data_IF_220074000219
#
_entry.id   IF_220074000219
#
_cell.length_a   1.000
_cell.length_b   1.000
_cell.length_c   1.000
_cell.angle_alpha   90.00
_cell.angle_beta   90.00
_cell.angle_gamma   90.00
#
_symmetry.space_group_name_H-M   'P 1'
#
loop_
_entity.id
_entity.type
_entity.pdbx_description
1 polymer ?
#
# COMPACT_ATOMS: atom_id res chain seq x y z
N UNK A 1 -3.37 56.41 25.54
CA UNK A 1 -2.10 56.31 24.41
C UNK A 1 -0.98 55.49 24.56
N UNK A 2 -0.34 56.26 25.43
CA UNK A 2 1.49 55.74 25.85
C UNK A 2 0.84 54.11 26.93
N UNK A 3 0.12 54.33 27.39
CA UNK A 3 -0.18 53.19 28.73
C UNK A 3 -0.89 51.62 27.32
N UNK A 4 -0.81 52.07 26.54
CA UNK A 4 -1.94 51.02 25.51
C UNK A 4 -0.34 50.64 24.26
N UNK A 5 0.42 51.48 23.95
CA UNK A 5 1.77 51.04 23.42
C UNK A 5 2.60 50.52 24.35
N UNK A 6 3.05 50.62 25.43
CA UNK A 6 3.99 50.05 26.13
C UNK A 6 3.32 48.45 26.56
N UNK A 7 1.69 48.44 26.85
CA UNK A 7 1.08 47.29 26.57
C UNK A 7 1.45 46.16 25.64
N UNK A 8 1.42 46.84 24.15
CA UNK A 8 1.30 46.23 22.92
C UNK A 8 3.13 45.75 22.37
N UNK A 9 3.89 46.93 23.03
CA UNK A 9 5.53 46.76 23.43
C UNK A 9 5.96 45.47 23.88
N UNK A 10 5.12 45.32 25.39
CA UNK A 10 5.11 44.18 26.13
C UNK A 10 4.83 42.72 25.66
N UNK A 11 3.91 42.70 24.79
CA UNK A 11 3.20 41.59 23.96
C UNK A 11 4.12 41.35 22.69
N UNK A 12 4.94 42.47 22.40
CA UNK A 12 5.57 42.37 21.08
C UNK A 12 6.20 40.85 21.03
N UNK A 13 7.32 40.46 21.79
CA UNK A 13 7.87 39.28 21.95
C UNK A 13 7.25 37.90 21.27
N UNK A 14 6.00 37.88 22.56
CA UNK A 14 5.36 37.22 22.51
C UNK A 14 4.57 36.71 21.09
N UNK A 15 4.19 38.10 20.18
CA UNK A 15 3.24 37.58 19.22
C UNK A 15 4.57 37.63 18.28
N UNK A 16 5.51 37.49 18.24
CA UNK A 16 6.70 37.35 17.46
C UNK A 16 6.98 36.22 17.61
N UNK A 17 6.72 35.37 18.87
CA UNK A 17 6.55 33.53 18.92
C UNK A 17 5.84 32.84 18.49
N UNK A 18 4.86 33.62 18.61
CA UNK A 18 3.63 33.56 17.61
C UNK A 18 3.91 33.01 15.95
N UNK A 19 4.07 34.22 15.52
CA UNK A 19 4.40 34.58 14.25
C UNK A 19 5.18 33.78 13.68
N UNK A 20 6.59 33.43 14.39
CA UNK A 20 7.49 32.56 14.08
C UNK A 20 7.24 30.95 14.26
N UNK A 21 5.92 30.60 14.72
CA UNK A 21 5.80 29.09 14.03
C UNK A 21 5.58 28.72 12.96
N UNK A 22 6.10 27.83 12.55
CA UNK A 22 6.28 27.34 10.72
C UNK A 22 5.29 26.84 10.76
N UNK A 23 3.83 26.90 11.08
CA UNK A 23 2.34 26.32 10.72
C UNK A 23 1.80 27.66 10.82
N UNK A 24 1.98 28.53 11.31
CA UNK A 24 0.85 29.86 11.29
C UNK A 24 2.35 30.60 10.33
N UNK A 25 3.07 30.35 10.04
CA UNK A 25 3.97 30.85 8.46
C UNK A 25 3.52 30.38 7.53
N UNK A 26 2.81 28.95 7.92
CA UNK A 26 2.60 28.39 6.33
C UNK A 26 1.18 28.86 6.19
N UNK A 27 0.23 28.79 7.25
CA UNK A 27 -0.77 28.95 6.65
C UNK A 27 -1.07 30.27 6.09
N UNK A 28 -0.64 31.56 6.69
CA UNK A 28 0.09 32.91 6.17
C UNK A 28 0.44 33.08 4.75
N UNK A 29 1.75 32.24 4.58
CA UNK A 29 2.29 31.92 3.22
C UNK A 29 1.01 31.43 2.38
N UNK A 30 0.72 30.03 2.52
CA UNK A 30 -0.14 29.55 1.86
C UNK A 30 -0.92 30.42 1.16
N UNK A 31 -2.08 31.20 2.50
CA UNK A 31 -3.01 32.47 2.24
C UNK A 31 -2.82 33.23 1.22
N UNK A 32 -1.54 33.77 1.59
CA UNK A 32 -0.55 35.13 0.59
C UNK A 32 -0.76 34.51 -0.92
N UNK A 33 -0.28 33.21 -1.27
CA UNK A 33 -0.16 32.76 -2.73
C UNK A 33 -1.40 32.48 -3.33
N UNK A 34 -2.68 32.52 -2.41
CA UNK A 34 -4.17 32.27 -2.80
C UNK A 34 -4.65 33.57 -3.19
N UNK A 35 -4.10 34.97 -2.61
CA UNK A 35 -4.84 36.26 -2.53
C UNK A 35 -5.56 36.37 -4.06
N UNK A 36 -4.84 36.09 -5.36
CA UNK A 36 -4.97 36.03 -6.08
C UNK A 36 -6.85 35.48 -6.63
N UNK A 37 -6.76 34.20 -6.08
CA UNK A 37 -8.35 33.35 -6.20
C UNK A 37 -9.25 34.69 -5.78
N UNK A 38 -8.76 34.57 -4.19
CA UNK A 38 -10.11 35.39 -3.33
C UNK A 38 -10.22 36.91 -4.20
N UNK A 39 -8.87 38.02 -4.43
CA UNK A 39 -9.55 38.81 -5.25
C UNK A 39 -10.14 38.98 -6.62
N UNK A 40 -9.74 37.64 -7.62
CA UNK A 40 -10.47 37.72 -8.48
C UNK A 40 -12.01 37.10 -8.56
N UNK A 41 -12.46 36.30 -7.38
CA UNK A 41 -13.31 36.17 -7.02
C UNK A 41 -14.42 37.25 -6.58
N UNK A 42 -13.89 37.64 -5.90
CA UNK A 42 -14.24 39.25 -5.47
C UNK A 42 -14.80 40.45 -6.44
N UNK A 43 -14.10 40.50 -7.73
CA UNK A 43 -14.80 41.04 -8.52
C UNK A 43 -15.84 40.73 -9.40
N UNK A 44 -15.72 39.73 -9.34
CA UNK A 44 -17.03 38.84 -9.94
C UNK A 44 -18.39 39.39 -8.65
N UNK A 45 -18.51 38.96 -7.91
CA UNK A 45 -19.11 40.23 -6.43
C UNK A 45 -19.76 41.45 -7.04
N UNK A 46 -18.73 42.24 -7.16
CA UNK A 46 -18.58 43.93 -7.45
C UNK A 46 -19.16 43.82 -8.62
N UNK A 47 -19.00 43.14 -9.64
CA UNK A 47 -19.63 43.10 -11.21
C UNK A 47 -21.05 42.90 -11.07
N UNK A 48 -21.04 41.49 -10.28
CA UNK A 48 -23.20 41.22 -10.20
C UNK A 48 -23.31 42.50 -9.26
N UNK A 49 -23.18 43.12 -8.10
CA UNK A 49 -23.96 43.91 -7.44
C UNK A 49 -23.82 45.19 -6.63
N UNK A 50 -22.62 45.45 -7.10
CA UNK A 50 -22.40 47.24 -6.78
C UNK A 50 -22.94 47.70 -7.78
N UNK A 51 -23.37 47.35 -8.89
CA UNK A 51 -24.66 48.46 -10.55
C UNK A 51 -25.63 48.48 -9.40
N UNK A 52 -26.27 47.75 -8.48
CA UNK A 52 -27.62 47.77 -8.20
C UNK A 52 -27.91 48.87 -7.11
N UNK A 53 -26.60 49.86 -6.81
CA UNK A 53 -26.66 51.05 -5.98
C UNK A 53 -26.68 52.35 -6.75
N UNK A 54 -27.32 52.22 -8.27
CA UNK A 54 -27.53 52.77 -9.12
C UNK A 54 -28.69 52.48 -9.99
N UNK A 55 -29.33 51.56 -9.11
CA UNK A 55 -30.41 50.96 -10.03
C UNK A 55 -30.65 50.57 -11.26
N UNK A 56 -29.09 49.68 -11.53
CA UNK A 56 -28.75 48.97 -13.00
C UNK A 56 -29.11 47.58 -12.12
N UNK A 57 -29.77 46.47 -12.81
CA UNK A 57 -29.89 44.79 -12.23
C UNK A 57 -29.48 44.13 -13.68
N UNK A 58 -28.84 43.38 -13.44
CA UNK A 58 -28.45 42.48 -14.60
C UNK A 58 -30.33 41.21 -14.70
N UNK A 59 -29.93 41.31 -16.34
CA UNK A 59 -30.76 40.02 -16.10
C UNK A 59 -30.67 38.81 -15.70
N UNK A 60 -31.35 37.89 -15.02
CA UNK A 60 -31.41 36.80 -13.97
C UNK A 60 -30.21 35.74 -14.86
N UNK A 61 -30.27 35.60 -16.06
CA UNK A 61 -29.65 34.70 -16.44
C UNK A 61 -27.50 35.42 -16.58
N UNK A 62 -27.63 36.44 -16.72
CA UNK A 62 -26.14 37.18 -16.74
C UNK A 62 -25.62 36.95 -15.21
N UNK A 63 -26.66 37.31 -14.05
CA UNK A 63 -26.25 37.13 -13.06
C UNK A 63 -26.04 36.01 -12.53
N UNK A 64 -26.70 34.93 -12.95
CA UNK A 64 -26.25 33.65 -12.45
C UNK A 64 -25.20 32.99 -13.41
N UNK A 65 -24.48 33.82 -14.53
CA UNK A 65 -23.09 33.07 -15.04
C UNK A 65 -22.12 34.01 -14.55
N UNK A 66 -22.32 34.93 -13.60
CA UNK A 66 -20.79 35.80 -13.21
C UNK A 66 -21.18 35.07 -11.79
N UNK A 67 -22.30 35.05 -11.40
CA UNK A 67 -21.78 34.06 -10.09
C UNK A 67 -21.75 32.62 -10.11
N UNK A 68 -21.66 31.75 -10.89
CA UNK A 68 -21.27 30.59 -11.21
C UNK A 68 -20.02 30.61 -11.28
N UNK A 69 -18.84 31.54 -12.13
CA UNK A 69 -17.89 31.90 -12.15
C UNK A 69 -17.14 32.10 -10.65
N UNK A 70 -18.30 33.16 -9.96
CA UNK A 70 -17.50 33.31 -8.84
C UNK A 70 -17.66 31.90 -7.72
N UNK A 71 -18.39 30.97 -7.92
CA UNK A 71 -18.95 30.08 -7.13
C UNK A 71 -18.38 28.45 -7.29
N UNK A 72 -17.48 29.14 -8.87
CA UNK A 72 -16.43 27.54 -9.11
C UNK A 72 -14.58 27.95 -8.31
N UNK A 73 -15.02 29.61 -8.50
CA UNK A 73 -13.47 30.12 -8.06
C UNK A 73 -13.45 29.46 -6.68
N UNK A 74 -13.97 30.31 -5.63
CA UNK A 74 -14.24 29.95 -4.37
C UNK A 74 -15.12 28.32 -3.71
N UNK A 75 -15.45 27.53 -4.52
CA UNK A 75 -15.91 26.58 -4.32
C UNK A 75 -14.77 25.53 -4.15
N UNK A 76 -13.61 25.70 -4.87
CA UNK A 76 -12.35 25.24 -5.48
C UNK A 76 -11.40 25.56 -3.68
N UNK A 77 -11.36 26.92 -3.01
CA UNK A 77 -11.06 27.15 -2.24
C UNK A 77 -9.86 26.52 -1.06
N UNK A 78 -10.29 25.37 -0.72
CA UNK A 78 -10.19 24.55 0.07
C UNK A 78 -9.08 23.69 -0.33
N UNK A 79 -9.33 22.96 -1.54
CA UNK A 79 -8.47 22.52 -2.46
C UNK A 79 -7.38 23.29 -2.13
N UNK A 80 -7.47 24.34 -3.18
CA UNK A 80 -6.05 25.07 -2.98
C UNK A 80 -5.33 25.41 -2.05
N UNK A 81 -6.35 25.79 -0.75
CA UNK A 81 -5.36 25.89 0.49
C UNK A 81 -4.70 24.51 0.69
N UNK A 82 -5.12 23.46 1.18
CA UNK A 82 -4.64 22.20 1.27
C UNK A 82 -3.01 22.13 0.72
N UNK A 83 -3.27 22.38 -0.49
CA UNK A 83 -1.86 22.76 -1.71
C UNK A 83 -1.12 23.53 -1.11
N UNK A 84 -1.47 24.98 -1.29
CA UNK A 84 -0.48 25.99 -0.86
C UNK A 84 0.07 25.83 0.72
N UNK A 85 -0.61 25.52 1.35
CA UNK A 85 -0.09 25.58 3.05
C UNK A 85 0.72 24.52 3.37
N UNK A 86 0.68 23.23 2.52
CA UNK A 86 1.69 22.32 2.69
C UNK A 86 3.00 22.50 1.89
N UNK A 87 2.23 22.88 1.07
CA UNK A 87 3.97 23.37 -0.27
C UNK A 87 5.12 24.35 1.13
N UNK A 88 3.83 25.63 1.50
CA UNK A 88 4.55 26.45 2.48
C UNK A 88 5.41 25.57 3.66
N UNK A 89 4.60 24.35 4.26
CA UNK A 89 5.11 24.16 5.18
C UNK A 89 5.78 23.03 4.80
N UNK A 90 6.07 22.25 3.94
CA UNK A 90 7.03 21.47 3.56
C UNK A 90 8.20 22.46 2.84
N UNK A 91 8.29 23.89 2.21
CA UNK A 91 9.59 24.65 2.02
C UNK A 91 9.93 24.98 3.76
N UNK A 92 9.45 24.64 4.69
CA UNK A 92 9.91 25.48 6.15
C UNK A 92 10.43 24.35 6.79
N UNK A 93 10.07 22.85 6.15
CA UNK A 93 10.69 21.50 6.78
C UNK A 93 12.14 21.62 6.09
N UNK A 94 12.07 21.80 4.75
CA UNK A 94 13.24 21.30 4.10
C UNK A 94 14.83 22.48 4.12
N UNK A 95 14.50 23.80 4.80
CA UNK A 95 15.09 24.40 5.37
C UNK A 95 15.93 23.91 6.62
N UNK A 96 15.28 22.70 7.11
CA UNK A 96 16.10 22.27 8.29
C UNK A 96 16.38 20.44 7.99
N UNK A 97 16.49 19.82 6.28
CA UNK A 97 17.08 18.88 6.26
C UNK A 97 18.01 18.77 5.38
N UNK A 98 18.98 17.93 5.31
CA UNK A 98 20.33 17.73 4.55
C UNK A 98 19.81 18.15 2.72
N UNK A 99 20.78 19.17 2.08
CA UNK A 99 20.10 18.78 0.48
C UNK A 99 20.06 17.15 -0.09
N UNK A 100 20.55 16.94 0.35
CA UNK A 100 20.21 14.94 0.00
C UNK A 100 18.94 14.32 0.53
N UNK A 101 18.53 14.95 1.10
CA UNK A 101 17.28 14.17 1.82
C UNK A 101 16.38 15.39 2.00
N UNK A 102 15.66 16.15 0.94
CA UNK A 102 14.57 17.25 1.00
C UNK A 102 13.71 16.49 0.80
N UNK A 103 12.00 16.87 1.19
CA UNK A 103 11.21 16.29 0.92
C UNK A 103 10.51 16.85 -0.78
N UNK A 104 10.43 16.25 -1.87
CA UNK A 104 9.47 16.66 -2.81
C UNK A 104 8.27 17.49 -2.69
N UNK A 105 8.36 18.42 -2.68
CA UNK A 105 7.34 19.79 -2.33
C UNK A 105 6.44 19.52 -3.66
N UNK A 106 6.24 19.11 -4.79
CA UNK A 106 5.46 18.95 -5.70
C UNK A 106 4.31 17.47 -5.02
N UNK A 107 5.70 16.48 -4.60
CA UNK A 107 4.61 15.45 -4.04
C UNK A 107 3.72 15.42 -2.97
N UNK A 108 4.20 16.53 -2.10
CA UNK A 108 3.73 16.42 -0.71
C UNK A 108 2.14 17.62 -1.25
N UNK A 109 2.39 18.21 -1.96
CA UNK A 109 1.32 19.19 -2.90
C UNK A 109 0.17 18.51 -3.18
N UNK A 110 0.78 17.84 -4.28
CA UNK A 110 -0.82 16.50 -4.83
C UNK A 110 -1.20 15.82 -3.83
N UNK A 111 -0.50 15.18 -3.07
CA UNK A 111 -0.82 14.56 -1.66
C UNK A 111 -1.54 15.28 -1.09
N UNK A 112 -1.55 16.04 -0.46
CA UNK A 112 -2.47 17.00 -0.19
C UNK A 112 -3.75 17.28 -0.33
N UNK A 113 -4.06 17.86 -1.35
CA UNK A 113 -4.88 17.73 -2.53
C UNK A 113 -6.12 16.31 -2.59
N UNK A 114 -5.29 15.29 -2.96
CA UNK A 114 -5.76 14.31 -3.24
C UNK A 114 -6.31 13.40 -1.80
N UNK A 115 -5.82 13.60 -0.91
CA UNK A 115 -6.19 13.67 0.81
C UNK A 115 -7.25 14.24 1.04
N UNK A 116 -7.74 15.82 0.65
CA UNK A 116 -8.66 16.62 0.73
C UNK A 116 -9.87 16.16 0.17
N UNK A 117 -9.59 15.88 -0.95
CA UNK A 117 -10.59 15.05 -1.78
C UNK A 117 -11.74 14.27 -1.66
N UNK A 118 -10.45 12.88 -0.78
CA UNK A 118 -11.37 12.23 -0.40
C UNK A 118 -11.83 12.31 0.77
N UNK A 119 -11.72 13.19 1.49
CA UNK A 119 -12.24 13.77 2.97
C UNK A 119 -13.74 14.36 2.41
N UNK A 120 -13.51 15.33 1.50
CA UNK A 120 -14.82 16.25 1.19
C UNK A 120 -15.36 15.70 -0.11
N UNK A 121 -15.19 14.87 -0.76
CA UNK A 121 -16.51 14.06 -1.25
C UNK A 121 -17.17 13.11 -0.63
N UNK A 122 -18.49 13.41 -0.27
CA UNK A 122 -19.36 12.84 0.32
C UNK A 122 -20.62 12.56 -0.46
N UNK A 123 -21.20 11.01 -0.70
CA UNK A 123 -21.57 10.42 -1.64
C UNK A 123 -23.52 11.45 -1.27
N UNK A 124 -24.63 11.70 -1.95
CA UNK A 124 -25.24 12.07 -1.73
C UNK A 124 -26.64 11.56 -2.58
N UNK A 125 -27.78 11.21 -2.31
CA UNK A 125 -28.89 10.72 -3.08
C UNK A 125 -28.62 10.84 -4.54
N UNK A 126 -28.75 11.75 -5.10
CA UNK A 126 -29.01 12.07 -6.89
C UNK A 126 -27.70 12.72 -7.32
N UNK A 127 -26.26 12.55 -6.44
CA UNK A 127 -24.79 12.58 -6.75
C UNK A 127 -23.81 12.76 -5.63
N UNK A 128 -23.10 13.68 -5.86
CA UNK A 128 -21.80 14.06 -5.18
C UNK A 128 -22.00 15.26 -4.17
N UNK A 129 -21.85 15.41 -3.09
CA UNK A 129 -21.15 17.04 -2.53
C UNK A 129 -19.80 17.21 -1.92
N UNK A 130 -19.84 18.71 -3.17
CA UNK A 130 -18.64 19.59 -2.98
C UNK A 130 -18.79 20.17 -2.18
N UNK A 131 -19.50 20.36 -1.33
CA UNK A 131 -19.63 21.70 -0.24
C UNK A 131 -18.41 21.96 0.61
N UNK A 132 -17.34 20.85 0.87
CA UNK A 132 -16.20 20.42 1.25
C UNK A 132 -15.29 21.41 0.80
N UNK A 133 -15.22 21.57 -0.91
CA UNK A 133 -14.03 21.72 -1.59
C UNK A 133 -14.09 23.18 -1.42
N UNK A 134 -15.00 24.25 -0.79
CA UNK A 134 -14.93 25.37 -0.82
C UNK A 134 -14.70 25.89 0.78
N UNK A 135 -15.34 27.07 1.07
CA UNK A 135 -14.94 28.03 2.71
C UNK A 135 -15.46 26.62 3.68
N UNK A 136 -16.34 26.16 3.29
CA UNK A 136 -16.34 25.01 4.57
C UNK A 136 -15.84 24.34 4.84
N UNK A 137 -14.50 23.75 3.61
CA UNK A 137 -13.08 23.15 3.86
C UNK A 137 -11.98 23.46 4.04
N UNK A 138 -12.25 24.81 4.91
CA UNK A 138 -10.64 25.32 4.90
C UNK A 138 -10.01 24.54 6.40
N UNK A 139 -10.91 24.02 7.31
CA UNK A 139 -10.43 23.15 8.68
C UNK A 139 -10.24 22.59 8.29
N UNK A 140 -10.77 21.28 7.08
CA UNK A 140 -10.03 19.87 6.90
C UNK A 140 -8.89 19.97 6.00
N UNK A 141 -8.77 21.05 5.37
CA UNK A 141 -7.58 21.65 4.27
C UNK A 141 -6.44 22.13 5.27
N UNK A 142 -6.32 22.82 6.33
CA UNK A 142 -5.61 23.19 7.48
C UNK A 142 -5.01 21.33 7.92
N UNK A 143 -5.75 20.98 8.20
CA UNK A 143 -5.84 19.46 8.62
C UNK A 143 -4.56 18.53 7.91
N UNK A 144 -5.65 18.57 6.95
CA UNK A 144 -4.74 17.54 5.77
C UNK A 144 -3.11 18.15 5.42
N UNK A 145 -2.91 19.85 5.68
CA UNK A 145 -1.86 20.84 4.77
C UNK A 145 -0.85 20.05 6.09
N UNK A 146 -1.17 20.23 7.11
CA UNK A 146 -0.07 19.50 8.78
C UNK A 146 0.20 17.94 8.48
N UNK A 147 -0.87 17.28 8.07
CA UNK A 147 -0.46 16.17 8.92
C UNK A 147 0.64 15.28 7.48
N UNK A 148 0.34 15.88 5.92
CA UNK A 148 1.14 15.44 5.17
C UNK A 148 2.54 15.53 4.98
N UNK A 149 2.73 17.00 5.16
CA UNK A 149 4.23 17.28 5.17
C UNK A 149 5.18 16.30 6.37
N UNK A 150 4.04 16.36 7.53
CA UNK A 150 5.00 15.93 8.95
C UNK A 150 4.90 14.03 8.53
N UNK A 151 4.27 13.63 7.82
CA UNK A 151 4.24 12.03 7.73
C UNK A 151 5.43 12.11 6.39
N UNK A 152 5.86 12.56 5.37
CA UNK A 152 6.92 12.54 4.48
C UNK A 152 8.13 13.29 5.10
N UNK A 153 7.85 14.06 5.96
CA UNK A 153 9.53 14.66 7.09
C UNK A 153 9.88 13.75 8.14
N UNK A 154 8.55 12.40 8.54
CA UNK A 154 8.89 11.26 9.42
C UNK A 154 9.68 10.86 8.59
N UNK A 155 9.50 10.16 7.42
CA UNK A 155 9.78 9.39 6.70
C UNK A 155 11.28 9.57 6.43
N UNK A 156 11.80 10.67 5.56
CA UNK A 156 12.81 11.32 4.73
C UNK A 156 13.90 11.45 5.68
N UNK A 157 13.15 11.73 7.44
CA UNK A 157 14.32 12.42 8.50
C UNK A 157 14.85 11.26 9.39
N UNK A 158 13.97 10.32 9.23
CA UNK A 158 14.58 8.61 9.88
C UNK A 158 15.27 7.87 8.82
N UNK A 159 15.83 8.12 7.66
CA UNK A 159 15.98 7.46 6.21
C UNK A 159 15.26 6.15 6.63
N UNK A 160 13.88 5.98 6.08
CA UNK A 160 13.08 4.96 6.38
C UNK A 160 13.63 4.73 4.52
N UNK A 161 14.09 3.09 5.17
CA UNK A 161 15.04 2.61 3.77
C UNK A 161 14.63 1.07 4.01
N UNK A 162 13.12 0.76 4.60
CA UNK A 162 12.60 -0.46 4.14
C UNK A 162 11.60 -0.60 2.73
N UNK A 163 11.71 -0.97 2.04
CA UNK A 163 10.82 -1.59 1.07
C UNK A 163 9.43 -0.97 0.77
N UNK A 164 9.14 -0.92 2.23
CA UNK A 164 7.22 -0.51 2.57
C UNK A 164 7.64 0.34 4.09
N UNK A 165 6.89 1.20 4.07
CA UNK A 165 6.71 2.07 5.29
C UNK A 165 6.14 1.11 6.19
N UNK A 166 6.89 1.36 7.99
CA UNK A 166 7.53 2.49 8.79
C UNK A 166 9.42 2.22 8.20
N UNK A 167 9.38 1.39 7.03
CA UNK A 167 11.03 0.69 6.81
C UNK A 167 11.91 0.76 7.64
N UNK A 168 11.31 0.18 8.81
CA UNK A 168 12.92 -0.38 10.00
C UNK A 168 13.17 -1.53 9.47
N UNK A 169 14.29 -1.91 9.69
CA UNK A 169 15.03 -3.09 9.33
C UNK A 169 15.74 -3.50 10.53
N UNK A 170 15.77 -4.92 10.05
CA UNK A 170 15.91 -6.42 11.07
C UNK A 170 15.38 -6.26 12.32
N UNK A 171 14.51 -5.76 12.90
CA UNK A 171 13.32 -5.71 13.84
C UNK A 171 12.40 -7.00 14.22
N UNK A 172 12.69 -7.82 14.27
CA UNK A 172 12.56 -9.31 14.13
C UNK A 172 11.18 -9.37 15.02
N UNK A 173 11.40 -8.80 16.41
CA UNK A 173 10.44 -8.44 17.76
C UNK A 173 8.86 -7.80 17.04
N UNK A 174 9.28 -6.90 16.54
CA UNK A 174 8.01 -6.29 15.75
C UNK A 174 7.15 -6.79 14.63
N UNK A 175 8.28 -6.94 13.74
CA UNK A 175 7.68 -7.90 12.21
C UNK A 175 6.73 -9.21 12.93
N UNK A 176 6.97 -10.08 14.34
CA UNK A 176 6.08 -11.05 14.62
C UNK A 176 4.87 -10.64 15.58
N UNK A 177 5.25 -9.32 16.19
CA UNK A 177 3.99 -8.65 16.66
C UNK A 177 3.48 -7.73 15.59
N UNK A 178 3.68 -7.68 14.89
CA UNK A 178 2.51 -6.47 13.65
C UNK A 178 1.54 -8.00 13.31
N UNK A 179 2.17 -9.28 12.84
CA UNK A 179 2.14 -10.59 12.05
C UNK A 179 0.69 -11.02 13.43
N UNK A 180 0.87 -10.95 14.99
CA UNK A 180 0.33 -11.25 16.09
C UNK A 180 -1.06 -10.18 15.58
N UNK A 181 -0.81 -8.75 15.85
CA UNK A 181 -1.72 -7.74 15.47
C UNK A 181 -2.53 -7.76 14.85
N UNK A 182 -2.46 -7.91 13.25
CA UNK A 182 -2.99 -8.07 11.89
C UNK A 182 -3.93 -9.67 12.43
N UNK A 183 -3.81 -10.71 12.84
CA UNK A 183 -4.12 -11.65 13.10
C UNK A 183 -5.74 -11.46 13.70
N UNK A 184 -5.40 -10.67 15.24
CA UNK A 184 -6.28 -10.65 16.05
C UNK A 184 -6.89 -9.64 15.56
N UNK A 185 -6.99 -8.61 14.91
CA UNK A 185 -7.21 -7.47 13.99
C UNK A 185 -8.49 -8.35 12.89
N UNK A 186 -7.96 -9.07 12.17
CA UNK A 186 -9.26 -10.10 11.09
C UNK A 186 -10.02 -10.51 11.92
N UNK A 187 -9.41 -11.64 12.99
CA UNK A 187 -10.41 -12.52 13.62
C UNK A 187 -11.53 -11.79 14.47
N UNK A 188 -11.28 -10.47 14.84
CA UNK A 188 -12.48 -9.50 15.19
C UNK A 188 -13.44 -9.22 13.92
N UNK A 189 -12.93 -9.17 12.81
CA UNK A 189 -13.88 -8.68 12.04
C UNK A 189 -14.53 -9.93 11.44
N UNK A 190 -14.00 -10.96 11.40
CA UNK A 190 -14.27 -12.57 11.26
C UNK A 190 -15.59 -12.91 12.12
N UNK A 191 -15.55 -12.36 13.29
CA UNK A 191 -16.49 -12.73 14.72
C UNK A 191 -17.43 -11.54 14.15
N UNK A 192 -17.31 -10.35 13.45
CA UNK A 192 -18.14 -9.25 13.79
C UNK A 192 -18.95 -9.77 12.23
N UNK A 193 -18.41 -10.35 11.20
CA UNK A 193 -18.91 -10.61 9.83
C UNK A 193 -19.98 -11.85 10.33
N UNK A 194 -19.65 -12.39 10.93
CA UNK A 194 -20.35 -13.56 10.88
C UNK A 194 -21.44 -13.04 12.05
N UNK A 195 -21.13 -12.68 13.20
CA UNK A 195 -22.36 -12.34 13.86
C UNK A 195 -23.52 -11.83 13.58
N UNK A 196 -23.52 -10.85 12.65
CA UNK A 196 -23.80 -9.68 12.05
C UNK A 196 -24.85 -10.31 11.13
N UNK A 197 -24.55 -11.52 10.71
CA UNK A 197 -24.87 -12.53 9.72
C UNK A 197 -25.34 -12.33 8.50
N UNK A 198 -24.23 -10.88 7.87
CA UNK A 198 -23.60 -10.80 6.65
C UNK A 198 -23.92 -12.05 5.47
N UNK A 199 -24.66 -11.90 4.33
CA UNK A 199 -24.78 -12.60 3.06
C UNK A 199 -23.09 -12.33 2.68
N UNK A 200 -22.68 -14.09 2.31
CA UNK A 200 -21.27 -13.57 1.80
C UNK A 200 -20.47 -14.58 2.01
N UNK A 201 -19.24 -14.65 1.99
CA UNK A 201 -17.78 -15.25 2.56
C UNK A 201 -17.14 -14.54 2.79
N UNK A 202 -15.64 -15.06 4.17
CA UNK A 202 -15.16 -13.96 4.79
C UNK A 202 -14.11 -14.96 4.77
N UNK A 203 -12.45 -14.75 4.70
CA UNK A 203 -11.29 -15.26 4.50
C UNK A 203 -10.42 -14.35 4.81
N UNK A 204 -8.87 -14.97 4.72
CA UNK A 204 -7.63 -13.94 4.60
C UNK A 204 -6.69 -14.44 3.50
N UNK A 205 -6.09 -13.24 2.86
CA UNK A 205 -5.36 -13.22 1.89
C UNK A 205 -4.24 -13.16 2.94
N UNK A 206 -2.97 -14.49 2.16
CA UNK A 206 -1.77 -14.65 3.03
C UNK A 206 -0.62 -14.76 1.34
N UNK A 207 0.11 -13.76 1.54
CA UNK A 207 1.12 -13.51 0.59
C UNK A 207 2.23 -15.02 0.87
N UNK A 208 2.28 -16.28 0.14
CA UNK A 208 2.69 -17.57 0.98
C UNK A 208 4.00 -17.95 -0.16
N UNK A 209 5.32 -18.10 0.49
CA UNK A 209 6.47 -18.34 -0.13
C UNK A 209 6.40 -19.80 0.54
N UNK A 210 6.86 -20.81 -0.61
CA UNK A 210 7.54 -21.78 -0.11
C UNK A 210 9.22 -22.16 -0.19
N UNK A 211 9.62 -22.50 1.45
CA UNK A 211 10.64 -22.86 1.72
C UNK A 211 11.82 -23.48 1.70
N UNK A 212 12.82 -23.56 0.36
CA UNK A 212 13.32 -24.92 0.90
C UNK A 212 14.58 -24.95 1.30
N UNK A 213 15.02 -26.24 1.56
CA UNK A 213 16.71 -26.14 2.10
C UNK A 213 17.37 -26.12 0.79
N UNK A 214 18.58 -25.81 0.59
CA UNK A 214 19.53 -25.57 -0.62
C UNK A 214 19.71 -26.86 -0.47
N UNK A 215 20.08 -27.52 0.11
CA UNK A 215 20.59 -28.98 0.20
C UNK A 215 20.24 -30.12 1.38
N UNK A 216 20.98 -30.97 1.38
CA UNK A 216 20.41 -31.85 2.98
C UNK A 216 21.27 -31.83 3.92
N UNK A 217 22.45 -30.88 3.83
CA UNK A 217 22.49 -30.32 5.48
C UNK A 217 21.78 -29.88 6.60
N UNK A 218 21.68 -31.11 7.91
CA UNK A 218 21.00 -30.49 9.01
C UNK A 218 20.85 -28.86 9.48
N UNK A 219 21.58 -27.96 9.54
CA UNK A 219 22.13 -26.66 9.52
C UNK A 219 20.89 -26.04 8.48
N UNK A 220 20.89 -26.32 7.48
CA UNK A 220 20.29 -25.25 6.20
C UNK A 220 18.79 -26.14 6.65
N UNK A 221 18.62 -27.48 6.78
CA UNK A 221 17.06 -27.92 6.75
C UNK A 221 16.29 -26.78 7.88
N UNK A 222 17.17 -27.28 9.47
CA UNK A 222 16.44 -25.91 10.27
C UNK A 222 16.73 -24.41 9.78
N UNK A 223 17.57 -23.81 9.16
CA UNK A 223 17.41 -22.57 8.19
C UNK A 223 16.15 -22.65 7.85
N UNK A 224 16.01 -23.49 6.84
CA UNK A 224 14.77 -23.72 5.96
C UNK A 224 13.10 -23.20 6.89
N UNK A 225 13.09 -24.17 7.95
CA UNK A 225 11.99 -24.51 8.76
C UNK A 225 12.17 -23.23 9.49
N UNK A 226 12.80 -22.73 10.07
CA UNK A 226 13.02 -21.09 10.86
C UNK A 226 12.32 -20.18 9.75
N UNK A 227 13.16 -20.20 8.80
CA UNK A 227 13.07 -19.42 7.97
C UNK A 227 11.15 -19.32 7.52
N UNK A 228 10.81 -20.31 7.18
CA UNK A 228 9.48 -20.81 6.77
C UNK A 228 8.26 -20.41 8.37
N UNK A 229 8.57 -20.27 9.49
CA UNK A 229 8.35 -20.12 10.53
C UNK A 229 8.04 -19.18 10.60
N UNK A 230 8.64 -18.01 10.53
CA UNK A 230 8.86 -16.55 10.69
C UNK A 230 7.68 -16.04 9.64
N UNK A 231 8.01 -16.22 7.94
CA UNK A 231 7.65 -15.96 7.39
C UNK A 231 6.07 -16.52 7.28
N UNK A 232 5.61 -17.26 7.11
CA UNK A 232 4.77 -17.81 7.12
C UNK A 232 3.95 -18.70 8.32
N UNK A 233 4.17 -19.71 9.05
CA UNK A 233 4.02 -20.77 9.70
C UNK A 233 3.26 -19.92 11.36
N UNK A 234 3.83 -18.96 11.55
CA UNK A 234 3.17 -18.17 12.97
C UNK A 234 2.03 -17.42 12.30
N UNK A 235 1.64 -16.93 11.07
CA UNK A 235 0.64 -16.09 10.59
C UNK A 235 -0.37 -17.54 10.27
N UNK A 236 -0.13 -18.67 9.64
CA UNK A 236 -0.70 -19.82 9.51
C UNK A 236 -1.73 -20.68 10.73
N UNK A 237 -0.79 -20.50 11.52
CA UNK A 237 -1.09 -21.10 12.95
C UNK A 237 -2.27 -20.03 13.45
N UNK A 238 -2.01 -18.65 13.68
CA UNK A 238 -2.56 -17.91 14.39
C UNK A 238 -4.08 -18.05 13.56
N UNK A 239 -4.26 -18.08 12.32
CA UNK A 239 -5.38 -17.73 10.98
C UNK A 239 -6.19 -18.93 11.43
N UNK A 240 -5.58 -20.30 11.18
CA UNK A 240 -6.24 -22.00 11.08
C UNK A 240 -6.72 -22.68 11.89
N UNK A 241 -5.47 -22.56 13.30
CA UNK A 241 -5.43 -23.29 14.39
C UNK A 241 -6.38 -22.09 15.51
N UNK A 242 -5.91 -20.82 15.61
CA UNK A 242 -6.56 -19.97 15.89
C UNK A 242 -5.48 -20.15 17.70
N UNK A 243 -4.24 -20.68 17.59
CA UNK A 243 -3.08 -20.44 18.76
C UNK A 243 -2.10 -20.92 18.30
N UNK A 244 -0.98 -20.56 18.50
CA UNK A 244 0.46 -21.16 17.99
C UNK A 244 0.83 -22.42 18.95
N UNK A 245 1.66 -23.17 18.16
CA UNK A 245 1.45 -24.24 18.34
C UNK A 245 2.82 -24.46 19.11
N UNK A 246 3.52 -25.34 20.26
CA UNK A 246 4.43 -25.09 20.84
C UNK A 246 5.45 -25.14 20.34
N UNK A 247 5.54 -26.08 19.24
CA UNK A 247 6.84 -25.96 18.61
C UNK A 247 7.15 -24.92 17.95
N UNK A 248 5.81 -24.37 17.16
CA UNK A 248 6.52 -23.56 16.28
C UNK A 248 6.86 -22.29 17.02
N UNK A 249 6.09 -22.14 18.60
CA UNK A 249 7.00 -21.02 19.47
C UNK A 249 7.96 -21.19 20.23
N UNK A 250 8.83 -22.39 20.33
CA UNK A 250 10.06 -23.07 20.19
C UNK A 250 10.50 -22.31 19.46
N UNK A 251 10.68 -22.01 18.14
CA UNK A 251 11.29 -21.49 16.85
C UNK A 251 11.67 -20.36 16.95
N UNK A 252 10.21 -19.42 17.42
CA UNK A 252 9.91 -18.13 17.60
C UNK A 252 10.62 -17.69 18.61
N UNK A 253 10.90 -18.47 19.65
CA UNK A 253 11.61 -18.07 20.94
C UNK A 253 13.16 -18.17 20.52
N UNK A 254 13.28 -18.91 19.65
CA UNK A 254 15.45 -19.65 19.21
C UNK A 254 15.45 -17.96 17.86
N UNK A 255 14.34 -17.52 17.30
CA UNK A 255 14.58 -16.45 16.87
C UNK A 255 14.70 -14.98 17.44
N UNK A 256 14.13 -14.93 18.26
CA UNK A 256 13.79 -13.69 18.90
C UNK A 256 14.71 -13.78 20.73
N UNK A 257 15.62 -14.72 20.90
CA UNK A 257 16.30 -14.76 22.05
C UNK A 257 15.96 -14.27 23.21
N UNK A 258 16.24 -13.83 24.05
CA UNK A 258 15.35 -13.14 25.21
C UNK A 258 14.71 -11.91 24.87
N UNK A 259 14.18 -11.19 23.61
CA UNK A 259 13.22 -10.42 22.99
C UNK A 259 11.95 -10.96 23.28
N UNK A 260 11.94 -12.53 23.35
CA UNK A 260 10.86 -13.34 22.86
C UNK A 260 9.70 -13.08 24.49
N UNK A 261 10.28 -12.78 25.31
CA UNK A 261 9.50 -12.06 26.50
C UNK A 261 9.27 -10.97 26.48
N UNK A 262 8.88 -10.28 25.20
CA UNK A 262 8.35 -8.79 25.26
C UNK A 262 7.13 -8.92 24.34
N UNK A 263 7.24 -9.76 23.03
CA UNK A 263 6.14 -10.53 22.49
C UNK A 263 4.95 -10.70 23.19
N UNK A 264 3.90 -9.52 22.66
CA UNK A 264 3.19 -9.46 23.75
C UNK A 264 1.89 -9.93 22.96
N UNK A 265 1.49 -11.46 23.36
CA UNK A 265 0.49 -12.51 22.97
C UNK A 265 -0.51 -12.44 24.34
N UNK A 266 -2.09 -11.59 24.24
CA UNK A 266 -2.87 -11.40 25.04
C UNK A 266 -3.81 -12.36 25.17
N UNK A 267 -4.37 -12.77 25.87
CA UNK A 267 -5.48 -13.71 26.15
C UNK A 267 -6.26 -13.83 25.48
N UNK A 268 -6.98 -12.07 25.68
CA UNK A 268 -8.21 -11.50 25.45
C UNK A 268 -8.10 -11.44 23.39
N UNK A 269 -6.85 -11.28 22.97
CA UNK A 269 -6.58 -11.42 21.63
C UNK A 269 -6.67 -13.01 21.08
N UNK A 270 -6.32 -13.85 21.94
CA UNK A 270 -6.06 -15.25 21.85
C UNK A 270 -7.90 -15.78 22.03
N UNK A 271 -8.40 -15.43 22.14
CA UNK A 271 -9.77 -15.39 22.42
C UNK A 271 -10.68 -15.30 20.86
N UNK A 272 -10.37 -13.99 20.61
CA UNK A 272 -10.99 -13.69 19.32
C UNK A 272 -10.19 -14.81 18.21
N UNK A 273 -9.15 -14.69 18.09
CA UNK A 273 -8.21 -15.71 16.85
C UNK A 273 -8.77 -16.95 17.30
N UNK A 274 -9.19 -17.60 18.30
CA UNK A 274 -9.39 -18.80 18.37
C UNK A 274 -11.33 -19.07 18.19
N UNK A 275 -11.89 -18.18 18.42
CA UNK A 275 -13.23 -17.89 17.91
C UNK A 275 -13.00 -18.25 16.26
N UNK A 276 -12.84 -17.29 15.64
CA UNK A 276 -12.44 -16.79 14.35
C UNK A 276 -12.29 -17.87 12.97
N UNK A 277 -11.09 -18.59 13.80
CA UNK A 277 -10.57 -19.71 13.20
C UNK A 277 -11.51 -20.68 12.49
N UNK A 278 -12.66 -21.66 13.11
CA UNK A 278 -13.47 -22.28 12.36
C UNK A 278 -14.30 -21.74 11.42
N UNK A 279 -14.60 -20.45 11.59
CA UNK A 279 -15.41 -19.74 10.87
C UNK A 279 -15.27 -18.91 9.41
N UNK A 280 -13.80 -19.03 8.99
CA UNK A 280 -13.17 -18.78 7.76
C UNK A 280 -13.74 -20.08 6.63
N UNK A 281 -14.12 -18.71 5.98
CA UNK A 281 -14.42 -19.80 5.12
C UNK A 281 -13.73 -19.98 3.43
N UNK A 282 -12.54 -19.46 3.52
CA UNK A 282 -11.54 -20.03 2.52
C UNK A 282 -10.15 -19.19 2.79
N UNK A 283 -9.46 -19.55 1.84
CA UNK A 283 -7.56 -19.09 2.04
C UNK A 283 -7.56 -18.52 0.85
N UNK A 284 -7.16 -16.77 1.13
CA UNK A 284 -6.59 -17.02 -0.08
C UNK A 284 -5.04 -16.88 -0.69
N UNK A 285 -4.28 -17.10 -1.73
CA UNK A 285 -3.26 -17.35 -1.55
C UNK A 285 -2.53 -16.39 -2.38
N UNK A 286 -1.60 -15.62 -1.87
CA UNK A 286 -0.63 -14.79 -2.79
C UNK A 286 0.66 -15.26 -3.05
N UNK A 287 1.16 -15.84 -4.52
CA UNK A 287 2.36 -16.73 -4.65
C UNK A 287 2.78 -16.21 -5.56
N UNK A 288 4.03 -16.60 -6.34
CA UNK A 288 5.09 -15.81 -6.99
C UNK A 288 6.54 -16.34 -6.96
N UNK A 289 6.77 -17.05 -6.11
CA UNK A 289 8.33 -17.65 -5.88
C UNK A 289 8.38 -18.48 -5.29
N UNK A 290 9.19 -19.28 -5.11
CA UNK A 290 9.95 -20.24 -3.74
C UNK A 290 11.51 -19.71 -3.88
N UNK A 291 11.86 -19.81 -2.38
CA UNK A 291 13.03 -20.00 -2.12
C UNK A 291 14.05 -20.90 -1.57
N UNK A 292 15.41 -21.15 -1.84
CA UNK A 292 16.13 -21.75 -1.35
C UNK A 292 16.90 -21.16 -0.33
N UNK A 293 17.09 -21.76 0.77
CA UNK A 293 17.53 -20.67 2.46
C UNK A 293 18.75 -22.00 2.52
N UNK A 294 19.74 -21.58 2.95
CA UNK A 294 21.30 -21.65 3.65
C UNK A 294 21.18 -21.30 4.89
N UNK A 295 21.67 -22.13 5.72
CA UNK A 295 22.29 -21.20 7.34
C UNK A 295 22.96 -20.24 7.46
N UNK A 296 22.37 -19.01 8.24
CA UNK A 296 23.54 -17.87 8.27
C UNK A 296 23.57 -17.61 9.75
N UNK A 297 24.66 -17.38 10.13
CA UNK A 297 24.91 -16.77 11.40
C UNK A 297 25.60 -15.10 11.50
N UNK A 298 25.95 -14.90 10.54
CA UNK A 298 27.10 -13.51 10.66
C UNK A 298 25.76 -12.74 10.18
N UNK A 299 26.15 -11.21 10.53
CA UNK A 299 25.21 -9.60 10.66
C UNK A 299 24.48 -9.98 9.72
N UNK A 300 23.12 -9.71 9.63
CA UNK A 300 21.77 -9.57 9.08
C UNK A 300 22.24 -8.05 7.65
N UNK A 301 22.15 -8.41 6.27
CA UNK A 301 22.08 -7.71 5.56
C UNK A 301 20.64 -8.46 4.36
N UNK A 302 20.45 -6.82 4.01
CA UNK A 302 19.22 -7.21 3.45
C UNK A 302 19.41 -6.12 2.18
N UNK A 303 19.27 -6.48 0.74
CA UNK A 303 19.34 -5.79 -0.23
C UNK A 303 18.63 -6.03 -1.16
N UNK A 304 17.59 -5.01 -1.35
CA UNK A 304 16.17 -5.12 -2.21
C UNK A 304 16.45 -4.44 -3.77
N UNK A 305 16.46 -5.72 -4.55
CA UNK A 305 16.15 -5.58 -6.05
C UNK A 305 15.54 -4.91 -6.79
N UNK A 306 15.43 -3.58 -6.64
CA UNK A 306 14.51 -2.28 -6.93
C UNK A 306 14.14 -2.54 -8.15
N UNK A 307 15.54 -1.65 -8.96
CA UNK A 307 15.59 -1.76 -9.97
C UNK A 307 15.80 -3.16 -11.61
N UNK A 308 15.51 -4.16 -11.30
CA UNK A 308 15.31 -5.31 -12.27
C UNK A 308 17.02 -5.51 -12.36
N UNK A 309 18.14 -5.22 -12.32
CA UNK A 309 19.95 -5.10 -12.06
C UNK A 309 20.04 -6.93 -11.52
N UNK A 310 19.92 -7.57 -12.24
CA UNK A 310 19.56 -9.13 -11.59
C UNK A 310 20.98 -9.63 -10.67
N UNK A 311 21.11 -10.31 -9.91
CA UNK A 311 21.45 -10.74 -9.21
C UNK A 311 22.08 -9.54 -7.91
N UNK A 312 21.60 -8.70 -8.51
CA UNK A 312 21.79 -7.71 -6.98
C UNK A 312 21.03 -8.26 -5.77
N UNK A 313 20.31 -9.06 -5.46
CA UNK A 313 19.20 -8.89 -4.43
C UNK A 313 19.77 -10.03 -2.83
N UNK A 314 19.73 -9.14 -2.03
CA UNK A 314 20.66 -10.44 -1.12
C UNK A 314 19.17 -10.17 0.33
N UNK A 315 18.95 -11.22 0.86
CA UNK A 315 18.02 -11.65 1.77
C UNK A 315 18.66 -12.40 2.66
N UNK A 316 19.64 -11.95 4.14
CA UNK A 316 20.45 -12.84 5.09
C UNK A 316 20.08 -12.12 6.00
N UNK A 317 19.19 -13.42 7.27
CA UNK A 317 18.90 -12.56 8.68
C UNK A 317 19.57 -13.53 9.72
N UNK A 318 21.04 -12.91 10.40
CA UNK A 318 21.60 -13.26 11.41
C UNK A 318 20.52 -14.60 12.23
N UNK A 319 20.74 -15.30 12.40
CA UNK A 319 20.17 -17.17 13.21
C UNK A 319 18.89 -17.39 12.61
N UNK A 320 18.63 -16.48 11.33
CA UNK A 320 17.54 -17.53 10.76
C UNK A 320 17.98 -18.13 9.03
N UNK A 321 18.50 -17.28 8.27
CA UNK A 321 19.11 -18.21 7.22
C UNK A 321 19.48 -16.89 6.27
N UNK A 322 19.92 -17.19 4.91
CA UNK A 322 20.08 -16.77 3.87
C UNK A 322 19.37 -17.20 2.33
N UNK A 323 18.68 -16.40 1.89
CA UNK A 323 18.65 -16.66 0.63
C UNK A 323 19.16 -16.59 -0.26
N UNK A 324 19.70 -17.78 -0.99
CA UNK A 324 20.92 -18.32 -1.69
C UNK A 324 20.25 -18.77 -3.10
N UNK A 325 20.95 -18.16 -4.06
CA UNK A 325 20.38 -18.69 -5.55
C UNK A 325 20.95 -20.37 -6.02
N UNK A 326 20.05 -20.57 -6.40
CA UNK A 326 19.82 -22.27 -7.01
C UNK A 326 19.89 -22.08 -8.61
N UNK A 327 21.24 -22.34 -9.10
CA UNK A 327 21.55 -22.48 -10.38
C UNK A 327 20.63 -23.02 -11.31
N UNK A 328 20.07 -23.90 -10.74
CA UNK A 328 19.10 -24.80 -11.46
C UNK A 328 17.86 -24.69 -11.77
N UNK A 329 17.13 -23.40 -11.37
CA UNK A 329 15.93 -22.76 -11.11
C UNK A 329 15.59 -20.89 -11.74
N UNK A 330 15.31 -21.00 -13.07
CA UNK A 330 15.09 -19.73 -13.61
C UNK A 330 14.73 -18.48 -12.83
N UNK A 331 15.06 -17.16 -12.97
CA UNK A 331 14.76 -16.23 -12.45
C UNK A 331 14.32 -14.68 -13.14
N UNK A 332 13.43 -14.10 -12.97
CA UNK A 332 13.49 -12.88 -13.64
C UNK A 332 14.91 -11.97 -13.46
N UNK A 333 14.14 -10.36 -13.91
CA UNK A 333 15.43 -9.61 -13.88
C UNK A 333 15.63 -9.17 -11.98
N UNK A 334 14.48 -9.21 -11.36
CA UNK A 334 14.35 -8.86 -9.82
C UNK A 334 14.91 -10.37 -9.20
N UNK A 335 15.29 -11.05 -9.78
CA UNK A 335 16.03 -12.24 -9.36
C UNK A 335 14.88 -12.81 -8.29
N UNK A 336 13.39 -12.88 -9.02
CA UNK A 336 12.16 -14.00 -8.21
C UNK A 336 12.01 -15.44 -9.30
N UNK A 337 12.55 -16.36 -8.07
CA UNK A 337 12.36 -17.71 -8.96
C UNK A 337 10.82 -17.70 -9.30
N UNK A 338 11.23 -18.63 -11.07
CA UNK A 338 9.94 -19.38 -12.13
C UNK A 338 9.85 -20.39 -11.45
N UNK A 339 9.44 -20.94 -9.99
CA UNK A 339 9.04 -22.26 -9.47
C UNK A 339 7.50 -22.88 -9.47
N UNK A 340 6.66 -23.54 -10.61
CA UNK A 340 5.40 -23.96 -10.23
C UNK A 340 5.13 -24.62 -9.42
N UNK A 341 6.25 -25.75 -8.94
CA UNK A 341 5.87 -26.91 -8.03
C UNK A 341 5.90 -26.46 -6.76
N UNK A 342 6.50 -25.04 -6.02
CA UNK A 342 6.42 -24.49 -4.71
C UNK A 342 4.81 -24.10 -4.53
N UNK A 343 4.01 -23.50 -5.59
CA UNK A 343 2.56 -23.71 -5.37
C UNK A 343 1.44 -24.52 -4.97
N UNK A 344 2.25 -25.90 -5.89
CA UNK A 344 1.45 -27.10 -5.36
C UNK A 344 2.33 -27.67 -3.95
N UNK A 345 3.35 -27.72 -3.40
CA UNK A 345 3.96 -28.28 -2.33
C UNK A 345 3.09 -27.37 -1.22
N UNK A 346 3.08 -26.00 -1.62
CA UNK A 346 2.30 -24.99 -0.69
C UNK A 346 0.77 -25.22 -0.41
N UNK A 347 0.15 -25.95 -1.41
CA UNK A 347 -1.06 -26.17 -0.98
C UNK A 347 -1.75 -27.49 -0.44
N UNK A 348 -0.39 -28.33 -1.17
CA UNK A 348 -0.80 -30.22 -0.38
C UNK A 348 -0.31 -29.60 0.96
N UNK A 349 0.96 -29.01 1.35
CA UNK A 349 1.17 -28.49 2.81
C UNK A 349 -0.14 -27.72 3.63
N UNK A 350 -0.69 -26.87 3.13
CA UNK A 350 -2.19 -25.83 3.69
C UNK A 350 -2.98 -27.50 3.54
N UNK A 351 -3.08 -28.26 2.99
CA UNK A 351 -4.22 -29.40 3.25
C UNK A 351 -4.19 -29.95 4.01
N UNK A 352 -2.78 -30.61 4.39
CA UNK A 352 -2.28 -31.37 5.63
C UNK A 352 -2.00 -30.73 6.91
N UNK A 353 -1.30 -29.60 6.91
CA UNK A 353 -1.33 -28.78 8.33
C UNK A 353 -2.52 -28.29 8.84
N UNK A 354 -3.91 -27.62 7.85
CA UNK A 354 -4.51 -26.95 8.46
C UNK A 354 -5.75 -27.66 7.73
N UNK A 355 -6.35 -28.29 7.77
CA UNK A 355 -7.50 -29.42 7.19
C UNK A 355 -8.78 -28.40 7.25
N UNK A 356 -8.91 -27.48 8.07
CA UNK A 356 -10.07 -26.30 8.25
C UNK A 356 -9.92 -25.24 7.36
N UNK A 357 -8.92 -25.65 6.33
CA UNK A 357 -8.78 -24.13 5.25
C UNK A 357 -10.33 -23.95 4.64
N UNK A 358 -10.78 -25.13 4.04
CA UNK A 358 -12.20 -24.99 3.69
C UNK A 358 -12.16 -24.78 2.25
N UNK A 359 -11.73 -23.86 1.47
CA UNK A 359 -11.39 -23.72 -0.03
C UNK A 359 -9.93 -22.86 -0.22
N UNK A 360 -9.39 -22.68 -1.32
CA UNK A 360 -8.37 -22.14 -1.64
C UNK A 360 -8.91 -21.16 -3.06
N UNK A 361 -8.59 -19.99 -2.89
CA UNK A 361 -8.35 -19.08 -4.11
C UNK A 361 -6.84 -18.94 -4.59
N UNK A 362 -6.36 -18.80 -5.47
CA UNK A 362 -4.94 -18.20 -5.58
C UNK A 362 -5.25 -16.80 -5.80
N UNK A 363 -5.15 -15.43 -5.07
CA UNK A 363 -5.73 -14.47 -5.20
C UNK A 363 -4.66 -13.34 -5.77
N UNK A 364 -3.05 -14.01 -5.90
CA UNK A 364 -2.60 -12.94 -6.88
C UNK A 364 -1.65 -14.27 -7.24
N UNK A 365 -1.07 -13.90 -8.59
CA UNK A 365 0.00 -15.09 -9.18
C UNK A 365 0.22 -14.54 -10.61
N UNK A 366 1.38 -13.89 -11.08
CA UNK A 366 2.04 -13.44 -12.19
C UNK A 366 3.52 -13.13 -12.62
N UNK A 367 3.87 -12.73 -13.39
CA UNK A 367 4.83 -12.53 -13.96
C UNK A 367 5.21 -11.12 -14.01
N UNK A 368 6.22 -10.42 -13.39
CA UNK A 368 7.05 -9.27 -13.42
C UNK A 368 7.90 -9.08 -14.84
N UNK A 369 7.65 -8.33 -15.93
CA UNK A 369 8.64 -8.18 -16.38
C UNK A 369 8.99 -6.94 -17.17
N UNK A 370 10.32 -6.61 -17.70
CA UNK A 370 10.05 -5.78 -18.94
C UNK A 370 9.58 -5.44 -20.18
N UNK A 371 8.11 -5.48 -20.75
CA UNK A 371 7.33 -5.29 -21.68
C UNK A 371 8.03 -4.08 -22.46
N UNK A 372 7.82 -4.61 -23.83
CA UNK A 372 8.43 -3.40 -25.01
C UNK A 372 6.95 -3.21 -25.54
N UNK A 373 6.43 -2.17 -25.99
CA UNK A 373 5.24 -1.68 -26.71
C UNK A 373 5.77 -1.61 -28.52
N UNK A 374 6.10 -2.26 -28.83
CA UNK A 374 6.32 -2.30 -30.94
C UNK A 374 4.96 -1.02 -31.79
N UNK A 375 6.02 -0.86 -32.27
CA UNK A 375 5.36 0.63 -33.35
C UNK A 375 3.86 0.62 -33.42
N UNK A 376 3.22 -0.84 -33.67
CA UNK A 376 2.18 -1.61 -34.35
C UNK A 376 1.20 -1.36 -33.18
N UNK A 377 2.08 -1.37 -32.18
CA UNK A 377 0.62 -1.06 -30.77
C UNK A 377 0.53 -2.72 -30.25
N UNK A 378 1.49 -4.06 -30.77
CA UNK A 378 1.90 -4.91 -29.95
C UNK A 378 2.71 -5.33 -28.77
N UNK A 379 2.28 -6.09 -28.09
CA UNK A 379 3.22 -6.25 -27.11
C UNK A 379 3.48 -7.84 -26.65
N UNK A 380 4.27 -8.51 -26.92
CA UNK A 380 4.85 -9.81 -27.06
C UNK A 380 5.32 -10.68 -25.49
N UNK A 381 4.58 -10.92 -24.81
CA UNK A 381 5.00 -11.16 -23.06
C UNK A 381 4.91 -13.10 -23.46
N UNK A 382 5.62 -13.81 -24.10
CA UNK A 382 5.85 -15.13 -24.42
C UNK A 382 5.99 -15.87 -22.75
N UNK A 383 7.03 -14.95 -22.04
CA UNK A 383 7.28 -15.53 -21.10
C UNK A 383 6.72 -15.56 -19.72
N UNK A 384 5.67 -14.66 -19.64
CA UNK A 384 4.38 -14.24 -18.83
C UNK A 384 3.00 -15.18 -19.26
N UNK A 385 3.18 -16.01 -20.31
CA UNK A 385 2.09 -16.58 -21.00
C UNK A 385 2.42 -17.67 -19.99
N UNK A 386 4.11 -18.43 -20.62
CA UNK A 386 4.66 -19.35 -20.05
C UNK A 386 4.64 -19.75 -18.69
N UNK A 387 4.94 -18.40 -17.75
CA UNK A 387 5.03 -18.32 -16.23
C UNK A 387 3.11 -18.98 -15.36
N UNK A 388 2.41 -18.56 -16.39
CA UNK A 388 0.88 -18.56 -15.75
C UNK A 388 0.67 -19.30 -16.07
N UNK A 389 1.10 -20.34 -17.31
CA UNK A 389 0.10 -21.86 -17.72
C UNK A 389 0.95 -22.92 -17.14
N UNK A 390 2.33 -22.62 -16.62
CA UNK A 390 3.00 -23.82 -15.51
C UNK A 390 2.12 -23.78 -14.53
N UNK A 391 1.78 -22.34 -13.66
CA UNK A 391 1.19 -22.09 -12.60
C UNK A 391 0.19 -23.21 -12.53
N UNK A 392 -0.67 -22.28 -13.24
CA UNK A 392 -2.16 -23.45 -13.79
C UNK A 392 -2.28 -24.72 -13.93
N UNK A 393 -1.06 -25.59 -14.71
CA UNK A 393 -0.81 -26.97 -14.84
C UNK A 393 -0.37 -27.18 -13.02
N UNK A 394 0.24 -26.77 -11.96
CA UNK A 394 0.26 -27.37 -10.76
C UNK A 394 -0.91 -27.13 -9.94
N UNK A 395 -1.78 -25.95 -10.01
CA UNK A 395 -2.97 -25.96 -9.90
C UNK A 395 -4.29 -26.96 -9.97
N UNK A 396 -3.90 -26.44 -11.73
CA UNK A 396 -4.68 -28.32 -12.00
C UNK A 396 -4.24 -29.67 -11.22
N UNK A 397 -3.03 -30.05 -11.08
CA UNK A 397 -2.58 -30.87 -10.36
C UNK A 397 -2.84 -30.96 -8.60
N UNK A 398 -3.16 -30.37 -8.43
CA UNK A 398 -3.45 -29.94 -6.98
C UNK A 398 -4.83 -30.02 -6.77
N UNK A 399 -5.67 -29.62 -7.71
CA UNK A 399 -7.07 -30.21 -7.46
C UNK A 399 -7.15 -31.41 -8.22
N UNK A 400 -6.75 -32.03 -8.91
CA UNK A 400 -7.12 -33.38 -8.83
C UNK A 400 -6.57 -34.38 -7.84
N UNK A 401 -5.55 -33.75 -7.10
CA UNK A 401 -4.97 -34.12 -5.86
C UNK A 401 -6.05 -33.87 -4.37
N UNK A 402 -7.12 -34.06 -4.77
CA UNK A 402 -8.03 -33.26 -3.81
C UNK A 402 -8.03 -32.08 -3.11
N UNK A 403 -7.16 -31.25 -3.49
CA UNK A 403 -7.19 -29.85 -2.61
C UNK A 403 -8.22 -29.04 -3.22
N UNK A 404 -8.95 -28.56 -2.60
CA UNK A 404 -10.58 -27.60 -2.84
C UNK A 404 -10.14 -26.39 -3.69
N UNK A 405 -9.65 -26.30 -4.74
CA UNK A 405 -9.21 -24.97 -5.18
C UNK A 405 -10.29 -24.14 -6.02
N UNK A 406 -11.08 -23.09 -5.60
CA UNK A 406 -11.81 -22.54 -6.23
C UNK A 406 -12.19 -21.43 -7.35
N UNK A 407 -10.70 -20.97 -7.58
CA UNK A 407 -10.43 -19.98 -8.51
C UNK A 407 -8.58 -19.07 -8.62
N UNK A 408 -8.48 -19.05 -9.46
CA UNK A 408 -6.86 -18.03 -9.79
C UNK A 408 -7.18 -16.93 -10.67
N UNK A 409 -6.61 -15.96 -9.97
CA UNK A 409 -6.84 -14.60 -10.06
C UNK A 409 -5.16 -13.85 -10.68
N UNK A 410 -4.77 -13.47 -11.90
CA UNK A 410 -3.52 -13.24 -11.89
C UNK A 410 -3.47 -11.30 -11.38
N UNK A 411 -2.09 -11.79 -11.21
CA UNK A 411 -1.71 -10.57 -10.89
C UNK A 411 -0.65 -10.10 -12.20
N UNK A 412 -1.55 -9.29 -12.99
CA UNK A 412 -2.05 -7.71 -12.68
C UNK A 412 -2.98 -7.85 -14.39
N UNK A 413 -4.53 -7.27 -13.91
CA UNK A 413 -5.40 -6.95 -14.80
C UNK A 413 -4.72 -5.64 -15.84
N UNK A 414 -3.88 -4.90 -15.51
CA UNK A 414 -3.42 -3.75 -16.48
C UNK A 414 -1.55 -3.47 -15.82
N UNK A 415 -1.44 -2.70 -16.49
CA UNK A 415 0.13 -2.48 -15.34
C UNK A 415 0.03 -1.44 -14.55
N UNK A 416 0.72 -1.56 -13.65
CA UNK A 416 0.53 -0.78 -11.89
C UNK A 416 1.23 -0.04 -11.71
N UNK A 417 1.96 0.46 -10.63
CA UNK A 417 3.12 1.06 -10.19
C UNK A 417 3.40 -0.41 -9.26
N UNK A 418 4.59 -0.80 -9.37
CA UNK A 418 5.41 -1.63 -8.56
C UNK A 418 5.65 -1.34 -7.34
N UNK A 419 5.34 -1.49 -6.02
CA UNK A 419 5.01 -0.82 -5.10
C UNK A 419 7.13 -0.21 -4.56
N UNK A 420 7.78 -1.02 -4.89
CA UNK A 420 9.50 -0.85 -4.56
C UNK A 420 10.30 -0.93 -5.81
N UNK A 421 9.48 -0.87 -7.04
CA UNK A 421 10.01 -1.32 -8.69
C UNK A 421 9.77 -0.40 -9.75
N UNK A 422 9.50 0.83 -9.18
CA UNK A 422 8.58 1.81 -10.05
C UNK A 422 7.25 1.15 -10.89
N UNK A 423 7.75 2.06 -12.28
CA UNK A 423 7.05 1.61 -13.21
C UNK A 423 7.78 0.76 -14.33
N UNK A 424 8.74 0.10 -13.97
CA UNK A 424 9.72 -0.49 -14.62
C UNK A 424 9.26 -2.10 -14.93
N UNK A 425 8.67 -2.71 -13.53
CA UNK A 425 8.27 -4.43 -13.37
C UNK A 425 6.92 -3.88 -13.55
N UNK A 426 6.43 -4.02 -14.98
CA UNK A 426 5.22 -4.97 -15.60
C UNK A 426 4.34 -6.09 -15.09
N UNK A 427 3.36 -6.30 -15.08
CA UNK A 427 3.01 -7.37 -14.38
C UNK A 427 1.34 -7.66 -15.52
N UNK A 428 0.75 -6.39 -15.87
CA UNK A 428 -0.53 -6.44 -16.49
C UNK A 428 -0.51 -7.40 -17.74
N UNK A 429 -2.23 -7.99 -17.87
CA UNK A 429 -2.40 -8.63 -19.29
C UNK A 429 -2.98 -7.00 -20.45
N UNK A 430 -3.16 -6.03 -19.71
CA UNK A 430 -3.38 -4.95 -20.92
C UNK A 430 -1.60 -3.93 -19.96
N UNK A 431 -1.10 -3.60 -21.09
CA UNK A 431 0.32 -2.67 -21.67
C UNK A 431 -0.17 -1.06 -21.20
N UNK A 432 0.16 -0.49 -20.03
CA UNK A 432 -0.51 1.01 -19.83
C UNK A 432 0.92 1.58 -20.63
N UNK A 433 0.80 2.69 -21.55
CA UNK A 433 1.50 3.78 -21.64
C UNK A 433 1.00 4.75 -20.86
N UNK A 434 1.87 5.19 -19.84
CA UNK A 434 1.65 5.66 -18.44
C UNK A 434 1.54 7.32 -18.57
N UNK A 435 2.53 7.84 -19.91
CA UNK A 435 2.59 9.38 -20.43
C UNK A 435 0.91 9.69 -21.37
N UNK A 436 0.25 8.78 -21.88
CA UNK A 436 -0.71 8.79 -22.75
C UNK A 436 -2.82 8.11 -22.23
N UNK A 437 -1.87 7.49 -21.01
CA UNK A 437 -2.80 6.42 -20.49
C UNK A 437 -3.58 5.21 -21.49
N UNK A 438 -3.32 5.20 -22.25
CA UNK A 438 -3.87 4.11 -23.38
C UNK A 438 -3.55 2.98 -23.25
N UNK A 439 -4.38 1.92 -23.42
CA UNK A 439 -4.04 0.67 -23.21
C UNK A 439 -4.22 0.24 -24.64
N UNK A 440 -3.16 -1.31 -24.03
CA UNK A 440 -2.65 -2.02 -25.25
C UNK A 440 -2.80 -3.84 -24.50
N UNK A 441 -3.29 -4.16 -25.89
CA UNK A 441 -3.79 -5.90 -25.49
C UNK A 441 -2.60 -6.43 -25.60
N UNK A 442 -2.01 -7.11 -24.72
CA UNK A 442 -0.85 -7.85 -24.69
C UNK A 442 -1.05 -9.44 -25.20
N UNK A 443 0.04 -9.99 -25.47
CA UNK A 443 -0.58 -11.23 -26.10
C UNK A 443 -0.93 -12.47 -24.98
N UNK A 444 -0.29 -11.92 -23.97
CA UNK A 444 -1.27 -12.79 -22.37
C UNK A 444 -2.67 -12.43 -22.52
N UNK A 445 -3.13 -11.06 -22.55
CA UNK A 445 -4.68 -11.16 -22.55
C UNK A 445 -5.47 -11.58 -23.51
N UNK A 446 -4.77 -11.96 -24.75
CA UNK A 446 -5.38 -12.64 -25.81
C UNK A 446 -5.50 -14.45 -25.00
N UNK A 447 -3.98 -14.82 -24.98
CA UNK A 447 -4.44 -16.10 -24.34
C UNK A 447 -5.17 -16.55 -22.93
N UNK A 448 -5.00 -15.47 -22.38
CA UNK A 448 -5.70 -15.62 -21.16
C UNK A 448 -7.95 -15.98 -21.49
N UNK A 449 -7.87 -14.56 -22.40
CA UNK A 449 -8.97 -15.24 -22.97
C UNK A 449 -9.48 -16.53 -23.40
N UNK A 450 -8.75 -17.04 -24.42
CA UNK A 450 -8.59 -17.87 -25.06
C UNK A 450 -8.71 -19.29 -24.21
N UNK A 451 -8.15 -19.25 -23.18
CA UNK A 451 -8.15 -20.26 -21.57
C UNK A 451 -9.49 -20.14 -21.07
N UNK A 452 -9.95 -19.26 -20.89
CA UNK A 452 -10.99 -18.95 -20.11
C UNK A 452 -12.14 -19.20 -20.87
N UNK A 453 -12.23 -19.15 -22.27
CA UNK A 453 -13.10 -19.79 -23.14
C UNK A 453 -13.46 -21.20 -23.50
N UNK A 454 -12.39 -21.80 -23.63
CA UNK A 454 -11.97 -23.33 -23.04
C UNK A 454 -12.51 -23.73 -21.90
N UNK A 455 -12.05 -23.51 -20.86
CA UNK A 455 -13.01 -24.00 -19.67
C UNK A 455 -14.32 -23.47 -19.50
N UNK A 456 -14.91 -22.64 -19.95
CA UNK A 456 -16.16 -22.21 -19.66
C UNK A 456 -17.26 -22.70 -20.79
N UNK A 457 -16.37 -23.16 -22.08
CA UNK A 457 -17.06 -23.50 -23.28
C UNK A 457 -17.98 -21.98 -24.11
N UNK A 458 -17.30 -20.76 -23.63
CA UNK A 458 -17.95 -20.01 -25.20
C UNK A 458 -17.47 -19.97 -26.56
#
# INVERSE_FOLDING_TARGET
>A
MNKIIKMIEKMKPFFEKIASNPYLTAIRDGFVALMPVVLFSSLFILVAYVPNVWGFHWPKNIEDIIMKVYNFTMGMLAVFMAGTVTKSLTDNRNLKLPKTNQINVISTFVAAEASLLILAVKPIKDGISIELLGTKGLIAAFLVAFIVPNIYKFCIGRNITGAFPPGEQYNTLKCLQAQHNQIAAHSRIVNLFKSKGYEGEIGLVHALTQFYSIDDQPLNQIAAYKHDIFMNGFMLDGTFLGYYTPAKLTVVREILGEEFEQLDIREEELEEIRKAAPQLDFLGINYYQSNWIKYHNEESYIHHNGTGDKGTSVFRVKGIGEVVKNEAIPTNDWDWYIYPEGLYDMMERIKNDYPNYKKIYVTENGLGYKDVLEDNGEVHDDERIDYVRQHIEAIERAYADGINVKGYFIWSLQDMFSWSNGYNKRYGLFYIDFETQKRYVKDSAKWYKQLSDDIYGK
#
